data_IF_512427286563
#
_entry.id   IF_512427286563
#
_cell.length_a   1.000
_cell.length_b   1.000
_cell.length_c   1.000
_cell.angle_alpha   90.00
_cell.angle_beta   90.00
_cell.angle_gamma   90.00
#
_symmetry.space_group_name_H-M   'P 1'
#
loop_
_entity.id
_entity.type
_entity.pdbx_description
1 polymer ?
#
# COMPACT_ATOMS: atom_id res chain seq x y z
N UNK A 1 37.48 9.25 17.30
CA UNK A 1 36.05 8.59 16.07
C UNK A 1 35.23 8.25 16.69
N UNK A 2 34.32 8.64 17.38
CA UNK A 2 32.90 7.86 17.72
C UNK A 2 32.82 6.96 16.43
N UNK A 3 32.26 5.52 16.95
CA UNK A 3 32.27 4.63 15.69
C UNK A 3 30.35 5.05 15.42
N UNK A 4 30.26 4.57 14.02
CA UNK A 4 28.89 4.89 13.77
C UNK A 4 27.82 4.28 14.51
N UNK A 5 26.58 4.67 14.63
CA UNK A 5 25.63 3.96 15.60
C UNK A 5 24.68 2.93 14.40
N UNK A 6 24.72 1.87 14.85
CA UNK A 6 23.66 0.97 13.95
C UNK A 6 22.25 1.16 14.15
N UNK A 7 21.72 1.80 13.25
CA UNK A 7 20.38 1.98 13.32
C UNK A 7 19.62 1.00 12.27
N UNK A 8 20.32 -0.36 12.00
CA UNK A 8 19.86 -1.68 11.33
C UNK A 8 18.22 -2.26 12.12
N UNK A 9 17.24 -2.97 11.46
CA UNK A 9 16.39 -3.45 11.73
C UNK A 9 15.82 -4.34 11.56
N UNK A 10 15.58 -5.68 12.39
CA UNK A 10 15.33 -6.53 11.41
C UNK A 10 13.78 -6.60 11.60
N UNK A 11 13.23 -6.74 10.42
CA UNK A 11 11.69 -6.57 9.88
C UNK A 11 10.78 -7.81 9.55
N UNK A 12 10.75 -8.76 10.26
CA UNK A 12 10.07 -10.29 10.28
C UNK A 12 11.20 -10.88 9.20
N UNK A 13 12.23 -11.16 9.81
CA UNK A 13 13.26 -11.56 9.15
C UNK A 13 13.71 -10.96 7.74
N UNK A 14 13.44 -9.91 7.67
CA UNK A 14 14.20 -8.95 6.59
C UNK A 14 14.77 -8.00 7.16
N UNK A 15 16.22 -7.95 6.50
CA UNK A 15 17.18 -6.81 7.58
C UNK A 15 17.30 -5.31 6.63
N UNK A 16 16.40 -4.02 7.77
CA UNK A 16 16.33 -2.96 6.84
C UNK A 16 18.06 -2.33 7.13
N UNK A 17 18.90 -1.96 6.21
CA UNK A 17 19.90 -0.73 6.70
C UNK A 17 18.99 0.28 7.56
N UNK A 18 18.21 0.48 8.14
CA UNK A 18 17.60 1.91 8.99
C UNK A 18 16.14 1.64 9.10
N UNK A 19 15.70 2.14 10.08
CA UNK A 19 14.02 2.07 10.41
C UNK A 19 13.19 2.53 9.16
N UNK A 20 13.56 3.40 8.49
CA UNK A 20 12.69 4.74 7.06
C UNK A 20 12.60 3.83 5.95
N UNK A 21 11.46 3.54 5.87
CA UNK A 21 10.59 3.25 4.60
C UNK A 21 9.30 4.01 4.12
N UNK A 22 9.27 3.93 2.67
CA UNK A 22 8.13 4.93 2.02
C UNK A 22 6.77 4.11 2.53
N UNK A 23 6.18 5.09 2.32
CA UNK A 23 4.68 4.95 2.24
C UNK A 23 4.04 4.59 1.04
N UNK A 24 3.37 3.55 0.80
CA UNK A 24 2.55 3.22 -0.46
C UNK A 24 1.98 4.11 -1.15
N UNK A 25 2.17 4.84 -2.34
CA UNK A 25 0.81 5.10 -3.03
C UNK A 25 1.51 6.76 -3.31
N UNK A 26 2.49 7.05 -2.62
CA UNK A 26 3.31 8.65 -1.98
C UNK A 26 4.61 8.38 -3.11
N UNK A 27 5.42 7.71 -3.30
CA UNK A 27 6.82 7.38 -4.29
C UNK A 27 6.25 6.32 -5.16
N UNK A 28 5.39 6.53 -5.84
CA UNK A 28 5.57 5.73 -7.40
C UNK A 28 5.82 4.40 -6.93
N UNK A 29 6.59 4.08 -8.29
CA UNK A 29 7.37 2.37 -8.33
C UNK A 29 8.95 2.91 -7.99
N UNK A 30 9.31 3.56 -7.99
CA UNK A 30 10.85 4.49 -7.28
C UNK A 30 11.41 5.32 -8.52
N UNK A 31 10.93 5.05 -10.07
CA UNK A 31 11.86 5.90 -10.78
C UNK A 31 11.32 7.01 -10.90
N UNK A 32 9.72 7.55 -10.51
CA UNK A 32 9.74 9.03 -10.29
C UNK A 32 10.48 9.72 -9.09
N UNK A 33 11.00 8.98 -7.74
CA UNK A 33 11.90 9.48 -6.82
C UNK A 33 13.71 9.74 -7.56
N UNK A 34 14.02 8.81 -8.04
CA UNK A 34 15.38 8.99 -8.33
C UNK A 34 16.16 9.96 -8.91
N UNK A 35 15.35 11.15 -9.65
CA UNK A 35 16.00 11.84 -10.31
C UNK A 35 15.98 13.46 -8.90
N UNK A 36 15.57 12.86 -7.45
CA UNK A 36 14.66 13.86 -6.15
C UNK A 36 16.38 13.35 -4.82
N UNK A 37 16.38 11.65 -4.86
CA UNK A 37 17.16 11.47 -3.60
C UNK A 37 17.57 9.90 -4.44
N UNK A 38 18.82 9.36 -3.53
CA UNK A 38 19.19 8.18 -3.92
C UNK A 38 18.73 7.39 -3.14
N UNK A 39 17.49 6.23 -3.76
CA UNK A 39 16.35 5.87 -2.80
C UNK A 39 17.19 4.78 -1.80
N UNK A 40 18.57 4.17 -2.32
CA UNK A 40 19.00 3.56 -2.10
C UNK A 40 19.34 3.79 -0.24
N UNK A 41 19.41 4.46 -0.43
CA UNK A 41 19.85 5.62 1.65
C UNK A 41 18.43 5.41 2.24
N UNK A 42 17.55 4.60 1.65
CA UNK A 42 16.49 4.13 2.97
C UNK A 42 16.63 2.76 3.09
N UNK A 43 15.82 2.25 4.28
CA UNK A 43 15.88 0.97 4.72
C UNK A 43 14.77 0.04 4.49
N UNK A 44 14.03 0.22 3.60
CA UNK A 44 13.16 -0.32 2.88
C UNK A 44 12.30 0.75 1.39
N UNK A 45 11.64 -0.03 0.72
CA UNK A 45 10.71 0.89 0.03
C UNK A 45 9.13 0.20 -0.29
N UNK A 46 8.56 0.60 -0.23
CA UNK A 46 6.68 0.06 -0.60
C UNK A 46 6.40 0.96 -1.74
N UNK A 47 6.08 -0.18 -3.02
CA UNK A 47 5.50 1.01 -4.31
C UNK A 47 4.25 1.21 -4.15
N UNK A 48 3.81 2.11 -4.86
CA UNK A 48 2.21 1.99 -5.40
C UNK A 48 1.80 0.87 -5.43
N UNK A 49 0.59 0.88 -5.18
CA UNK A 49 -0.52 -0.62 -5.04
C UNK A 49 -0.62 -0.71 -6.83
N UNK A 50 -0.40 -2.00 -6.49
CA UNK A 50 -0.53 -2.66 -8.06
C UNK A 50 -2.16 -3.86 -7.93
N UNK A 51 -2.70 -3.68 -9.10
CA UNK A 51 -4.03 -4.40 -9.20
C UNK A 51 -3.42 -5.29 -10.33
N UNK A 52 -4.19 -6.80 -10.79
CA UNK A 52 -4.49 -7.74 -11.84
C UNK A 52 -4.74 -7.10 -12.97
N UNK A 53 -5.59 -6.29 -13.06
CA UNK A 53 -5.70 -5.11 -14.46
C UNK A 53 -5.09 -3.68 -14.16
N UNK A 54 -5.16 -2.62 -15.10
CA UNK A 54 -4.60 -1.78 -15.06
C UNK A 54 -5.67 -0.69 -14.90
N UNK A 55 -5.33 0.63 -13.55
CA UNK A 55 -6.83 0.91 -14.06
C UNK A 55 -6.27 2.73 -13.64
N UNK A 56 -7.38 3.51 -14.53
CA UNK A 56 -7.07 4.98 -14.93
C UNK A 56 -6.69 5.94 -13.87
N UNK A 57 -8.13 5.64 -12.51
CA UNK A 57 -8.26 6.34 -11.33
C UNK A 57 -9.75 6.78 -11.73
N UNK A 58 -9.65 8.02 -10.61
CA UNK A 58 -10.99 8.96 -10.86
C UNK A 58 -10.73 10.19 -11.73
N UNK A 59 -11.53 10.55 -12.46
CA UNK A 59 -11.20 11.87 -12.97
C UNK A 59 -11.05 13.47 -12.21
N UNK A 60 -10.28 13.94 -12.57
CA UNK A 60 -9.47 15.38 -12.69
C UNK A 60 -11.35 16.54 -11.71
N UNK A 61 -10.90 17.50 -10.81
CA UNK A 61 -9.73 17.09 -9.81
C UNK A 61 -9.63 16.12 -8.92
N UNK A 62 -8.31 15.53 -8.69
CA UNK A 62 -7.93 14.44 -7.73
C UNK A 62 -7.24 14.93 -6.54
N UNK A 63 -7.19 16.11 -6.33
CA UNK A 63 -6.17 16.66 -5.18
C UNK A 63 -6.55 17.90 -4.76
N UNK A 64 -6.48 18.48 -3.41
CA UNK A 64 -6.75 19.41 -3.19
C UNK A 64 -6.04 19.96 -1.60
N UNK A 65 -5.30 20.84 -1.47
CA UNK A 65 -4.45 21.57 -0.15
C UNK A 65 -5.59 21.77 0.44
N UNK A 66 -5.18 21.94 1.69
CA UNK A 66 -6.07 21.92 3.03
C UNK A 66 -4.96 22.62 3.87
N UNK A 67 -5.87 23.70 4.69
CA UNK A 67 -4.63 24.58 5.48
C UNK A 67 -3.96 23.61 6.17
N UNK A 68 -4.40 22.20 7.23
CA UNK A 68 -3.70 21.21 7.62
C UNK A 68 -3.13 19.50 6.79
N UNK A 69 -2.91 20.03 5.66
CA UNK A 69 -3.12 19.16 5.01
C UNK A 69 -3.26 18.91 3.14
N UNK A 70 -3.36 17.64 2.90
CA UNK A 70 -3.72 17.28 1.55
C UNK A 70 -4.68 16.32 1.40
N UNK A 71 -6.30 16.38 0.41
CA UNK A 71 -6.98 15.15 0.18
C UNK A 71 -6.71 14.61 -1.21
N UNK A 72 -6.80 13.58 -1.77
CA UNK A 72 -6.71 12.93 -2.59
C UNK A 72 -7.95 12.24 -2.85
N UNK A 73 -8.15 12.00 -4.38
CA UNK A 73 -8.88 10.87 -4.74
C UNK A 73 -8.86 10.73 -6.00
N UNK A 74 -7.21 9.78 -6.37
CA UNK A 74 -6.42 9.29 -7.02
C UNK A 74 -7.48 7.70 -7.38
N UNK A 75 -8.02 6.89 -7.00
CA UNK A 75 -8.59 5.98 -7.23
C UNK A 75 -7.97 4.43 -7.66
N UNK A 76 -6.63 4.22 -7.23
CA UNK A 76 -5.83 3.58 -7.25
C UNK A 76 -5.70 3.78 -8.61
N UNK A 77 -5.43 4.99 -9.56
CA UNK A 77 -4.56 4.20 -10.78
C UNK A 77 -2.98 3.68 -10.82
N UNK A 78 -2.86 2.82 -11.98
CA UNK A 78 -1.84 1.97 -11.65
C UNK A 78 -1.85 1.38 -13.17
N UNK A 79 -0.42 0.23 -13.09
CA UNK A 79 0.03 0.13 -14.66
C UNK A 79 -0.48 -1.35 -14.57
N UNK A 80 -1.05 -1.89 -13.73
CA UNK A 80 -1.35 -3.56 -13.62
C UNK A 80 -0.51 -4.26 -13.42
N UNK A 81 -0.72 -5.43 -13.45
CA UNK A 81 0.38 -6.56 -13.22
C UNK A 81 1.26 -6.62 -14.66
N UNK A 82 0.80 -7.18 -15.34
CA UNK A 82 1.57 -7.26 -16.58
C UNK A 82 2.70 -6.06 -16.94
N UNK A 83 2.24 -4.66 -17.07
CA UNK A 83 2.70 -3.69 -17.46
C UNK A 83 3.94 -3.44 -15.97
N UNK A 84 3.53 -3.60 -15.00
CA UNK A 84 4.34 -3.73 -13.33
C UNK A 84 5.61 -4.47 -14.08
N UNK A 85 5.36 -5.90 -14.12
CA UNK A 85 6.50 -6.45 -14.51
C UNK A 85 7.32 -6.68 -15.31
N UNK A 86 6.79 -5.97 -16.72
CA UNK A 86 7.83 -5.29 -17.86
C UNK A 86 8.34 -4.02 -17.70
N UNK A 87 7.85 -3.31 -16.81
CA UNK A 87 8.55 -1.90 -17.01
C UNK A 87 8.79 -1.51 -15.68
N UNK A 88 8.22 -1.63 -14.39
CA UNK A 88 8.92 -0.95 -13.21
C UNK A 88 9.54 -2.75 -12.58
N UNK A 89 9.46 -4.11 -12.90
CA UNK A 89 10.28 -4.66 -11.69
C UNK A 89 11.66 -4.84 -12.56
N UNK A 90 12.23 -4.37 -13.59
CA UNK A 90 13.65 -3.71 -13.86
C UNK A 90 14.27 -3.03 -13.26
N UNK A 91 13.24 -1.91 -12.80
CA UNK A 91 14.38 -0.86 -11.81
C UNK A 91 14.37 -1.26 -10.63
N UNK A 92 12.88 -1.94 -9.84
CA UNK A 92 13.25 -2.36 -9.06
C UNK A 92 14.52 -3.46 -8.50
N UNK A 93 15.10 -3.88 -9.71
CA UNK A 93 15.68 -4.82 -10.05
C UNK A 93 17.25 -4.57 -9.49
N UNK A 94 17.38 -3.21 -9.57
CA UNK A 94 18.56 -2.42 -9.47
C UNK A 94 18.72 -1.94 -8.24
N UNK A 95 17.97 -1.91 -7.60
CA UNK A 95 17.99 -1.49 -5.79
C UNK A 95 18.46 -2.30 -5.26
N UNK A 96 19.21 -1.91 -4.37
CA UNK A 96 20.16 -2.63 -3.11
C UNK A 96 19.67 -2.43 -1.45
N UNK A 97 17.85 -2.10 -1.73
CA UNK A 97 17.39 -2.50 -0.55
C UNK A 97 16.00 -3.24 -0.82
N UNK A 98 15.74 -3.79 0.59
CA UNK A 98 14.39 -4.64 0.21
C UNK A 98 13.04 -3.59 -0.15
N UNK A 99 12.38 -4.56 -0.99
CA UNK A 99 11.45 -3.67 -2.04
C UNK A 99 9.82 -4.58 -1.63
N UNK A 100 9.14 -4.04 -0.44
CA UNK A 100 7.76 -4.43 -0.94
C UNK A 100 6.65 -4.09 -1.78
N UNK A 101 6.26 -5.11 -2.28
CA UNK A 101 5.06 -4.61 -3.29
C UNK A 101 3.47 -4.53 -2.56
N UNK A 102 2.88 -3.47 -2.66
CA UNK A 102 1.70 -2.93 -2.55
C UNK A 102 1.04 -3.52 -3.30
N UNK A 103 0.19 -4.79 -3.30
CA UNK A 103 -0.88 -5.17 -3.88
C UNK A 103 -2.76 -5.09 -3.19
N UNK A 104 -3.41 -5.08 -4.01
CA UNK A 104 -4.52 -4.46 -4.33
C UNK A 104 -5.72 -4.54 -5.53
N UNK A 105 -7.19 -5.24 -4.64
CA UNK A 105 -7.68 -5.83 -5.60
C UNK A 105 -9.18 -5.85 -5.11
N UNK A 106 -10.45 -6.17 -5.90
CA UNK A 106 -11.81 -6.20 -5.92
C UNK A 106 -12.35 -7.44 -4.81
N UNK A 107 -11.50 -8.57 -5.22
CA UNK A 107 -11.40 -9.51 -5.00
C UNK A 107 -10.56 -10.46 -4.51
N UNK A 108 -10.64 -11.72 -3.30
CA UNK A 108 -9.50 -12.53 -2.90
C UNK A 108 -8.70 -12.67 -4.11
N UNK A 109 -9.02 -13.79 -5.45
CA UNK A 109 -8.52 -14.28 -6.46
C UNK A 109 -7.72 -13.06 -6.74
N UNK A 110 -8.07 -11.54 -7.30
CA UNK A 110 -7.34 -10.88 -7.81
C UNK A 110 -6.19 -10.64 -6.96
N UNK A 111 -6.03 -10.76 -5.59
CA UNK A 111 -4.55 -10.46 -4.83
C UNK A 111 -4.24 -11.91 -5.01
N UNK A 112 -4.43 -13.35 -4.74
CA UNK A 112 -3.56 -14.73 -5.06
C UNK A 112 -3.41 -13.93 -6.33
N UNK A 113 -3.69 -13.92 -7.31
CA UNK A 113 -2.99 -13.80 -8.69
C UNK A 113 -1.63 -12.86 -8.55
N UNK A 114 -2.05 -12.08 -8.70
CA UNK A 114 -0.84 -10.71 -8.20
C UNK A 114 0.23 -11.26 -7.06
N UNK A 115 -0.45 -11.58 -6.47
CA UNK A 115 1.01 -12.16 -5.15
C UNK A 115 1.82 -13.62 -5.87
N UNK A 116 0.88 -14.38 -6.33
CA UNK A 116 1.06 -15.65 -7.06
C UNK A 116 2.66 -15.10 -7.82
N UNK A 117 2.69 -14.26 -8.79
CA UNK A 117 3.14 -13.82 -10.37
C UNK A 117 4.31 -13.36 -10.03
N UNK A 118 4.32 -12.99 -8.58
CA UNK A 118 5.39 -11.74 -7.85
C UNK A 118 6.17 -12.47 -6.91
N UNK A 119 5.79 -13.63 -6.18
CA UNK A 119 6.64 -14.41 -5.64
C UNK A 119 7.64 -14.77 -5.69
N UNK A 120 7.71 -15.65 -7.39
CA UNK A 120 8.85 -15.79 -8.09
C UNK A 120 10.31 -14.88 -7.72
N UNK A 121 9.70 -13.67 -7.79
CA UNK A 121 10.51 -12.19 -8.20
C UNK A 121 12.05 -11.79 -7.21
N UNK A 122 13.08 -12.31 -7.17
CA UNK A 122 14.34 -12.43 -6.39
C UNK A 122 14.17 -10.81 -5.98
N UNK A 123 14.02 -9.54 -6.49
CA UNK A 123 13.62 -8.07 -6.06
C UNK A 123 12.43 -8.12 -5.35
N UNK A 124 11.60 -8.63 -5.35
CA UNK A 124 10.27 -8.35 -3.93
C UNK A 124 11.09 -9.03 -3.45
N UNK A 125 11.10 -8.28 -1.73
CA UNK A 125 11.18 -8.83 -0.24
C UNK A 125 9.82 -9.64 0.45
N UNK A 126 8.89 -8.82 -0.08
CA UNK A 126 7.56 -9.04 0.50
C UNK A 126 6.60 -8.46 -0.27
N UNK A 127 5.40 -8.22 0.46
CA UNK A 127 3.97 -8.15 0.33
C UNK A 127 3.43 -6.94 1.14
N UNK A 128 2.85 -5.51 0.61
CA UNK A 128 2.20 -4.79 1.57
C UNK A 128 0.83 -5.41 1.02
N UNK A 129 -0.20 -5.87 1.94
CA UNK A 129 -1.80 -6.41 1.74
C UNK A 129 -2.67 -5.18 1.67
N UNK A 130 -2.93 -4.44 0.91
CA UNK A 130 -4.00 -3.16 0.97
C UNK A 130 -5.36 -3.30 0.89
N UNK A 131 -6.02 -3.50 2.75
CA UNK A 131 -6.93 -4.46 3.03
C UNK A 131 -8.14 -3.07 2.42
N UNK A 132 -8.23 -2.18 2.35
CA UNK A 132 -8.72 -0.89 2.31
C UNK A 132 -10.12 -0.96 1.09
N UNK A 133 -9.44 -1.52 -0.07
CA UNK A 133 -10.46 -1.69 -1.28
C UNK A 133 -11.63 -2.51 -1.43
N UNK A 134 -12.67 -2.11 -1.79
CA UNK A 134 -14.03 -2.24 -1.34
C UNK A 134 -14.48 -3.53 -2.62
N UNK A 135 -14.53 -4.64 -1.19
CA UNK A 135 -14.93 -6.30 -1.70
C UNK A 135 -16.16 -6.33 -2.87
N UNK A 136 -16.08 -6.45 -3.81
CA UNK A 136 -17.29 -6.56 -5.35
C UNK A 136 -17.87 -7.50 -4.48
N UNK A 137 -17.56 -8.64 -4.41
CA UNK A 137 -18.44 -9.99 -3.98
C UNK A 137 -19.57 -10.06 -2.79
N UNK A 138 -18.81 -9.29 -1.82
CA UNK A 138 -19.71 -9.06 -0.97
C UNK A 138 -20.58 -7.15 -0.83
N UNK A 139 -20.58 -6.68 -2.09
CA UNK A 139 -21.45 -5.78 -1.95
C UNK A 139 -20.76 -4.32 -2.13
N UNK A 140 -19.39 -3.94 -2.03
CA UNK A 140 -18.55 -2.72 -2.10
C UNK A 140 -18.04 -2.98 -0.68
N UNK A 141 -18.07 -3.63 0.59
CA UNK A 141 -17.71 -3.13 2.09
C UNK A 141 -16.30 -3.25 1.81
N UNK A 142 -15.37 -2.97 2.32
CA UNK A 142 -13.91 -2.63 2.61
C UNK A 142 -13.68 -3.96 3.66
N UNK A 143 -12.49 -4.50 2.78
CA UNK A 143 -12.02 -6.15 3.35
C UNK A 143 -11.50 -5.70 4.89
N UNK A 144 -11.12 -4.70 4.90
CA UNK A 144 -10.44 -4.44 6.41
C UNK A 144 -11.48 -4.14 6.87
N UNK A 145 -12.90 -3.69 6.75
CA UNK A 145 -13.56 -3.22 8.16
C UNK A 145 -14.45 -4.14 8.71
N UNK A 146 -14.04 -5.66 8.18
CA UNK A 146 -14.77 -6.66 9.29
C UNK A 146 -13.64 -7.53 9.36
N UNK A 147 -13.34 -8.38 10.65
CA UNK A 147 -12.34 -9.25 11.16
C UNK A 147 -12.53 -10.45 10.99
N UNK A 148 -13.47 -11.25 10.19
CA UNK A 148 -13.60 -12.32 9.10
C UNK A 148 -13.11 -12.13 7.89
N UNK A 149 -13.32 -11.06 7.31
CA UNK A 149 -12.66 -11.08 6.02
C UNK A 149 -11.41 -10.73 5.83
N UNK A 150 -11.10 -9.93 7.23
CA UNK A 150 -9.25 -9.62 7.40
C UNK A 150 -8.43 -11.20 7.44
N UNK A 151 -9.21 -12.13 7.92
CA UNK A 151 -8.59 -13.48 8.37
C UNK A 151 -8.65 -13.99 6.55
N UNK A 152 -9.91 -14.21 6.25
CA UNK A 152 -9.80 -14.76 5.26
C UNK A 152 -9.48 -14.64 3.82
N UNK A 153 -8.84 -13.04 3.57
CA UNK A 153 -8.16 -12.55 2.59
C UNK A 153 -6.71 -12.90 3.24
N UNK A 154 -6.10 -12.44 4.61
CA UNK A 154 -4.58 -12.44 4.89
C UNK A 154 -4.41 -13.97 4.76
N UNK A 155 -4.85 -14.72 5.27
CA UNK A 155 -4.76 -16.51 5.21
C UNK A 155 -4.39 -17.20 3.11
N UNK A 156 -5.07 -16.27 2.72
CA UNK A 156 -5.40 -16.64 0.94
C UNK A 156 -3.90 -16.01 0.61
N UNK A 157 -3.89 -15.08 0.70
CA UNK A 157 -2.63 -14.44 0.41
C UNK A 157 -1.65 -14.99 1.21
N UNK A 158 -1.30 -15.16 2.13
CA UNK A 158 0.06 -15.45 2.90
C UNK A 158 0.59 -17.28 2.30
N UNK A 159 -0.77 -17.87 1.84
CA UNK A 159 -0.71 -18.87 1.21
C UNK A 159 0.25 -18.73 0.12
N UNK A 160 -0.41 -17.87 -0.98
CA UNK A 160 0.59 -17.50 -2.49
C UNK A 160 2.00 -16.93 -2.28
N UNK A 161 2.43 -16.26 -1.18
CA UNK A 161 3.49 -15.53 -0.28
C UNK A 161 4.64 -16.25 -0.50
N UNK A 162 4.51 -17.76 -0.31
CA UNK A 162 5.41 -18.73 0.15
C UNK A 162 6.71 -18.13 1.33
N UNK A 163 7.33 -17.66 0.90
CA UNK A 163 8.17 -17.55 1.89
C UNK A 163 8.93 -15.98 2.67
N UNK A 164 7.80 -15.39 1.86
CA UNK A 164 8.45 -13.78 1.52
C UNK A 164 7.11 -12.88 2.55
N UNK A 165 7.74 -12.29 3.53
CA UNK A 165 7.01 -11.29 4.22
C UNK A 165 5.47 -10.75 3.88
N UNK A 166 4.74 -10.66 4.65
CA UNK A 166 3.14 -10.78 4.72
C UNK A 166 3.01 -9.50 5.70
N UNK A 167 3.16 -8.15 5.09
CA UNK A 167 2.37 -6.51 5.80
C UNK A 167 0.91 -6.55 5.50
N UNK A 168 -0.33 -6.33 6.32
CA UNK A 168 -1.08 -6.38 6.38
C UNK A 168 -1.18 -4.65 6.67
N UNK A 169 -2.00 -3.57 5.76
CA UNK A 169 -2.15 -2.67 5.68
C UNK A 169 -3.62 -2.01 6.17
N UNK A 170 -3.44 -1.70 7.21
CA UNK A 170 -4.56 -1.85 8.44
C UNK A 170 -5.64 -0.34 7.92
N UNK A 171 -6.84 -0.52 7.95
CA UNK A 171 -7.89 0.68 7.63
C UNK A 171 -7.92 1.51 8.88
N UNK A 172 -8.43 2.61 8.60
CA UNK A 172 -8.53 3.52 10.30
C UNK A 172 -10.21 3.69 10.47
N UNK A 173 -11.25 3.11 9.34
CA UNK A 173 -12.74 3.24 9.46
C UNK A 173 -12.98 1.95 9.88
N UNK A 174 -12.47 2.07 11.07
CA UNK A 174 -12.69 1.03 12.07
C UNK A 174 -13.41 1.89 13.36
N UNK A 175 -14.08 1.13 13.97
CA UNK A 175 -14.11 1.64 15.95
C UNK A 175 -12.80 0.90 16.69
N UNK A 176 -12.67 0.06 16.65
CA UNK A 176 -11.66 -0.70 17.33
C UNK A 176 -10.28 -1.43 16.09
N UNK A 177 -9.06 -0.28 16.30
CA UNK A 177 -8.27 -1.15 14.96
C UNK A 177 -7.34 -2.66 15.68
N UNK A 178 -7.56 -2.65 16.79
CA UNK A 178 -7.00 -3.63 17.56
C UNK A 178 -7.93 -5.20 17.30
N UNK A 179 -9.08 -5.03 16.89
CA UNK A 179 -9.83 -6.28 16.19
C UNK A 179 -9.49 -6.50 14.89
N UNK A 180 -9.21 -5.56 13.93
CA UNK A 180 -8.97 -6.06 12.34
C UNK A 180 -7.34 -6.22 12.56
N UNK A 181 -6.32 -5.67 13.61
CA UNK A 181 -4.82 -6.27 13.82
C UNK A 181 -4.76 -7.80 14.23
N UNK A 182 -5.50 -8.26 15.62
CA UNK A 182 -5.93 -9.61 15.83
C UNK A 182 -6.04 -10.18 14.45
N UNK A 183 -6.84 -9.79 13.80
CA UNK A 183 -7.59 -10.61 12.48
C UNK A 183 -6.49 -10.55 11.34
N UNK A 184 -5.82 -9.89 11.06
CA UNK A 184 -4.75 -9.95 10.49
C UNK A 184 -3.37 -11.32 10.87
N UNK A 185 -2.90 -10.89 11.95
CA UNK A 185 -2.26 -12.00 12.76
C UNK A 185 -2.66 -13.08 12.53
N UNK A 186 -4.18 -13.31 13.07
CA UNK A 186 -4.55 -14.84 13.19
C UNK A 186 -4.43 -15.16 11.26
N UNK A 187 -4.71 -14.63 10.49
CA UNK A 187 -4.47 -14.82 9.01
C UNK A 187 -3.27 -15.29 8.27
N UNK A 188 -1.78 -15.04 9.54
CA UNK A 188 -0.81 -14.95 8.94
C UNK A 188 -0.22 -14.07 8.69
N UNK A 189 -0.40 -12.44 9.02
CA UNK A 189 0.46 -11.77 8.84
C UNK A 189 1.60 -11.30 9.51
N UNK A 190 2.86 -11.25 8.74
CA UNK A 190 4.41 -11.30 9.40
C UNK A 190 4.41 -10.04 10.10
N UNK A 191 3.92 -9.03 9.60
CA UNK A 191 4.05 -7.68 10.18
C UNK A 191 2.27 -6.64 9.68
N UNK A 192 2.32 -5.09 10.48
CA UNK A 192 1.26 -4.84 10.25
C UNK A 192 2.02 -3.25 9.93
N UNK A 193 0.64 -2.81 8.73
CA UNK A 193 1.24 -1.11 8.53
C UNK A 193 -0.05 -0.62 8.93
N UNK A 194 0.22 0.56 9.74
CA UNK A 194 -0.75 1.63 10.13
C UNK A 194 0.01 2.44 10.26
N UNK A 195 -1.50 3.57 9.33
CA UNK A 195 -2.91 3.20 8.68
C UNK A 195 -2.95 3.88 7.72
N UNK A 196 -3.81 3.35 6.68
CA UNK A 196 -4.46 4.11 5.60
C UNK A 196 -4.94 4.97 5.68
N UNK A 197 -5.39 5.77 5.10
CA UNK A 197 -5.38 7.43 5.23
C UNK A 197 -7.26 7.27 5.64
N UNK A 198 -7.60 8.60 5.85
CA UNK A 198 -9.03 9.03 6.17
C UNK A 198 -9.77 9.16 5.43
N UNK A 199 -11.10 9.20 5.38
CA UNK A 199 -11.40 9.77 3.98
C UNK A 199 -12.38 11.12 4.96
N UNK A 200 -12.06 11.95 3.92
CA UNK A 200 -12.36 13.59 4.43
C UNK A 200 -13.08 14.40 3.21
N UNK A 201 -13.61 15.51 3.16
CA UNK A 201 -14.40 16.16 2.09
C UNK A 201 -14.00 17.67 2.41
N UNK A 202 -13.56 18.42 1.35
CA UNK A 202 -13.47 19.90 1.20
C UNK A 202 -14.49 20.01 0.35
N UNK A 203 -15.54 20.81 1.18
CA UNK A 203 -16.35 21.83 0.45
C UNK A 203 -16.15 23.49 0.18
N UNK A 204 -16.32 24.28 -0.97
CA UNK A 204 -16.17 25.03 -1.59
C UNK A 204 -17.26 25.68 -1.25
N UNK A 205 -17.02 26.87 -0.17
CA UNK A 205 -18.27 27.76 0.65
C UNK A 205 -19.01 28.58 -0.23
N UNK A 206 -18.46 29.19 -1.41
CA UNK A 206 -19.33 29.89 -2.31
C UNK A 206 -20.05 28.80 -3.35
N UNK A 207 -19.26 27.74 -4.06
CA UNK A 207 -20.19 27.36 -5.05
C UNK A 207 -21.03 26.15 -4.21
N UNK A 208 -20.43 25.81 -2.75
CA UNK A 208 -21.63 24.83 -2.05
C UNK A 208 -21.52 23.21 -2.53
N UNK A 209 -20.04 23.34 -3.09
CA UNK A 209 -20.00 21.62 -3.74
C UNK A 209 -18.82 21.21 -3.69
N UNK A 210 -18.71 19.75 -3.35
CA UNK A 210 -16.98 19.28 -3.40
C UNK A 210 -16.51 19.20 -4.10
N UNK A 211 -15.09 19.99 -4.02
CA UNK A 211 -13.91 20.80 -4.79
C UNK A 211 -13.48 19.76 -5.40
N UNK A 212 -13.20 18.09 -5.36
CA UNK A 212 -12.85 16.94 -6.11
C UNK A 212 -13.83 16.16 -6.16
N UNK A 213 -13.67 15.84 -7.74
CA UNK A 213 -14.56 15.38 -8.73
C UNK A 213 -15.59 13.90 -8.05
N UNK A 214 -14.53 13.09 -6.98
CA UNK A 214 -15.11 12.33 -6.36
C UNK A 214 -15.90 12.47 -5.50
N UNK A 215 -16.13 13.73 -5.11
CA UNK A 215 -16.90 14.32 -3.69
C UNK A 215 -15.70 14.07 -2.86
N UNK A 216 -16.02 13.20 -2.30
CA UNK A 216 -14.84 12.49 -0.94
C UNK A 216 -13.24 12.23 -1.56
N UNK A 217 -12.21 12.70 -0.53
CA UNK A 217 -11.07 12.32 -0.85
C UNK A 217 -10.45 11.79 0.47
N UNK A 218 -9.33 11.54 0.33
CA UNK A 218 -8.42 10.46 1.46
C UNK A 218 -7.34 11.38 2.11
N UNK A 219 -7.04 11.14 3.60
CA UNK A 219 -6.27 12.49 3.51
C UNK A 219 -4.74 12.00 3.45
N UNK A 220 -3.66 12.30 2.72
CA UNK A 220 -2.25 11.92 2.12
C UNK A 220 -1.38 12.03 3.16
N UNK A 221 -1.50 13.90 4.02
CA UNK A 221 -0.86 13.80 5.09
C UNK A 221 -1.77 14.20 6.40
N UNK A 222 -1.62 13.86 7.18
CA UNK A 222 -2.04 14.31 9.26
C UNK A 222 -0.83 13.81 9.87
N UNK A 223 -0.12 14.87 10.24
CA UNK A 223 1.12 15.24 11.13
C UNK A 223 0.68 15.49 12.14
#
# INVERSE_FOLDING_TARGET
>A
MTEPIDISVDFAGVRLANPVLTASGTCGYADELADFMDINTLGGFITKSITLEPRKGNATPRIVETDAGMLNAIGLANVGLERFVREKLPVIETMSIPVFVNVAGTTIDEYVAVTERLTSQEAVAGFELNISCPNVKKGGISFGTDPSQVVEITRAVKAACGEKVLIVKLTPAVTDISETARAAIEGGADALSLINTFTAMVIDTETRRPVLANRTGLSLIHI
#
